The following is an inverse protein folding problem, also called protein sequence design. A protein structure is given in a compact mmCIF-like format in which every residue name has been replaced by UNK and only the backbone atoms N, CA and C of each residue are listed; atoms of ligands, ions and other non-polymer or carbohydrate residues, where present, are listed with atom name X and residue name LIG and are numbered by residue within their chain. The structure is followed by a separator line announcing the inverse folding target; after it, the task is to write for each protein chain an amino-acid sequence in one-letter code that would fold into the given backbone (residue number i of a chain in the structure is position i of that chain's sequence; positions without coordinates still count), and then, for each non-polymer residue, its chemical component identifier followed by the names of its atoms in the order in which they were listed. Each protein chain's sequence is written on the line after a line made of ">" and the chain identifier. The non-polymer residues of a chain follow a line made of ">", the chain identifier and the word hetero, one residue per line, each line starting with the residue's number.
data_IF_706445625012
#
_entry.id   IF_706445625012
#
_cell.length_a   1.000
_cell.length_b   1.000
_cell.length_c   1.000
_cell.angle_alpha   90.00
_cell.angle_beta   90.00
_cell.angle_gamma   90.00
#
_symmetry.space_group_name_H-M   'P 1'
#
loop_
_entity.id
_entity.type
_entity.pdbx_description
1 polymer ?
#
# COMPACT_ATOMS: atom_id res chain seq x y z
N UNK A 1 -17.91 1.49 -20.55
CA UNK A 1 -16.42 2.03 -20.89
C UNK A 1 -16.54 1.80 -18.76
N UNK A 2 -14.60 0.88 -18.63
CA UNK A 2 -14.54 0.34 -17.05
C UNK A 2 -14.79 1.75 -16.45
N UNK A 3 -15.40 1.82 -15.27
CA UNK A 3 -15.55 2.66 -14.43
C UNK A 3 -14.20 3.03 -13.13
N UNK A 4 -12.83 2.32 -13.81
CA UNK A 4 -11.87 2.00 -12.88
C UNK A 4 -10.64 2.10 -14.25
N UNK A 5 -9.85 3.11 -13.61
CA UNK A 5 -8.91 3.02 -14.64
C UNK A 5 -7.27 2.60 -14.03
N UNK A 6 -6.51 1.65 -14.65
CA UNK A 6 -4.84 1.16 -13.98
C UNK A 6 -4.16 1.45 -14.93
N UNK A 7 -2.90 2.20 -14.50
CA UNK A 7 -1.64 2.57 -14.80
C UNK A 7 -0.37 2.69 -14.25
N UNK A 8 0.62 1.80 -14.60
CA UNK A 8 1.55 1.09 -14.55
C UNK A 8 3.11 2.37 -15.00
N UNK A 9 3.67 2.50 -13.69
CA UNK A 9 4.78 3.20 -14.11
C UNK A 9 5.99 3.28 -13.03
N UNK A 10 7.34 4.03 -13.33
CA UNK A 10 7.99 3.99 -12.72
C UNK A 10 8.62 5.36 -12.99
N UNK A 11 9.70 5.20 -11.94
CA UNK A 11 10.24 6.75 -12.22
C UNK A 11 11.61 6.61 -13.09
N UNK A 12 11.65 6.03 -13.45
CA UNK A 12 12.75 5.38 -14.60
C UNK A 12 12.30 3.79 -15.68
N UNK A 13 12.70 3.99 -16.45
CA UNK A 13 11.83 2.47 -17.40
C UNK A 13 13.34 1.44 -17.52
N UNK A 14 14.88 1.91 -17.24
CA UNK A 14 15.89 1.06 -17.51
C UNK A 14 16.48 1.00 -16.07
N UNK A 15 16.75 -0.66 -16.08
CA UNK A 15 16.42 -1.17 -15.01
C UNK A 15 17.78 -2.35 -15.09
N UNK A 16 18.46 -2.71 -13.85
CA UNK A 16 19.65 -3.76 -13.95
C UNK A 16 18.98 -5.07 -13.53
N UNK A 17 19.41 -6.20 -13.93
CA UNK A 17 18.64 -7.78 -13.80
C UNK A 17 18.53 -7.77 -12.03
N UNK A 18 20.05 -7.30 -11.63
CA UNK A 18 20.23 -7.64 -10.50
C UNK A 18 19.55 -6.84 -9.38
N UNK A 19 18.96 -5.57 -9.82
CA UNK A 19 18.47 -5.19 -8.52
C UNK A 19 16.99 -5.27 -8.43
N UNK A 20 16.59 -4.84 -7.24
CA UNK A 20 14.95 -4.79 -7.25
C UNK A 20 14.22 -3.38 -7.55
N UNK A 21 13.52 -3.54 -8.99
CA UNK A 21 12.76 -2.56 -9.55
C UNK A 21 11.45 -2.42 -8.75
N UNK A 22 11.31 -0.95 -8.69
CA UNK A 22 10.33 -0.45 -8.09
C UNK A 22 9.18 0.21 -9.10
N UNK A 23 8.27 -0.51 -9.00
CA UNK A 23 7.00 -0.06 -9.92
C UNK A 23 5.92 0.42 -9.53
N UNK A 24 5.03 1.52 -10.13
CA UNK A 24 3.69 1.89 -8.88
C UNK A 24 2.46 1.52 -10.03
N UNK A 25 1.61 0.81 -9.48
CA UNK A 25 0.46 1.09 -9.90
C UNK A 25 -0.80 2.07 -9.11
N UNK A 26 -1.09 2.72 -10.34
CA UNK A 26 -2.28 3.70 -9.64
C UNK A 26 -3.62 3.62 -10.54
N UNK A 27 -4.61 3.40 -9.63
CA UNK A 27 -5.93 3.15 -9.73
C UNK A 27 -6.62 4.17 -9.51
N UNK A 28 -7.47 5.15 -10.86
CA UNK A 28 -8.19 5.78 -10.72
C UNK A 28 -9.98 6.12 -11.03
N UNK A 29 -10.73 6.60 -9.95
CA UNK A 29 -12.10 6.09 -10.07
C UNK A 29 -12.28 7.21 -11.56
N UNK A 30 -13.42 6.67 -12.21
CA UNK A 30 -12.96 7.25 -13.50
C UNK A 30 -14.96 7.60 -13.22
N UNK A 31 -15.56 7.41 -12.01
CA UNK A 31 -16.81 7.37 -12.05
C UNK A 31 -17.02 9.05 -11.08
N UNK A 32 -18.47 9.82 -11.02
CA UNK A 32 -18.78 11.01 -10.85
C UNK A 32 -18.80 10.78 -9.77
N UNK A 33 -18.69 10.00 -8.94
CA UNK A 33 -19.44 9.30 -7.46
C UNK A 33 -17.74 9.06 -6.40
N UNK A 34 -18.03 8.85 -5.23
CA UNK A 34 -16.95 8.42 -4.30
C UNK A 34 -17.26 6.55 -4.34
N UNK A 35 -16.08 5.94 -4.83
CA UNK A 35 -16.67 4.62 -4.67
C UNK A 35 -15.19 3.93 -4.06
N UNK A 36 -15.71 2.93 -3.63
CA UNK A 36 -15.11 2.03 -2.64
C UNK A 36 -14.25 1.06 -3.95
N UNK A 37 -12.23 0.95 -3.46
CA UNK A 37 -11.82 -0.23 -4.47
C UNK A 37 -11.06 -1.12 -3.53
N UNK A 38 -10.93 -1.94 -3.68
CA UNK A 38 -10.29 -2.98 -2.87
C UNK A 38 -8.61 -3.33 -3.93
N UNK A 39 -7.55 -3.38 -2.44
CA UNK A 39 -6.44 -2.88 -3.43
C UNK A 39 -5.80 -4.35 -2.13
N UNK A 40 -4.69 -4.70 -3.10
CA UNK A 40 -3.91 -6.15 -2.57
C UNK A 40 -3.44 -5.74 -1.21
N UNK A 41 -3.61 -6.57 -0.64
CA UNK A 41 -2.78 -6.93 1.02
C UNK A 41 -2.30 -8.24 0.81
N UNK A 42 -1.53 -8.27 2.46
CA UNK A 42 -0.42 -9.27 2.25
C UNK A 42 -1.77 -10.80 2.14
N UNK A 43 -1.33 -11.94 1.54
CA UNK A 43 -2.34 -13.03 1.82
C UNK A 43 -1.55 -14.08 1.60
N UNK A 44 -2.11 -15.38 2.73
CA UNK A 44 -1.20 -16.74 2.98
C UNK A 44 -1.38 -17.57 1.81
N UNK A 45 -2.97 -17.51 1.17
CA UNK A 45 -3.52 -18.84 0.40
C UNK A 45 -4.51 -17.86 -0.85
N UNK A 46 -4.61 -18.85 -2.01
CA UNK A 46 -5.82 -17.75 -2.73
C UNK A 46 -4.58 -17.37 -4.13
N UNK A 47 -5.64 -16.88 -4.96
CA UNK A 47 -4.99 -16.14 -5.99
C UNK A 47 -4.12 -14.69 -5.82
N UNK A 48 -3.17 -13.94 -6.57
CA UNK A 48 -2.97 -12.82 -6.70
C UNK A 48 -4.19 -11.95 -7.46
N UNK A 49 -3.89 -10.75 -6.43
CA UNK A 49 -4.84 -9.77 -7.17
C UNK A 49 -4.16 -9.16 -8.23
N UNK A 50 -3.30 -8.63 -7.87
CA UNK A 50 -2.19 -8.08 -9.71
C UNK A 50 -1.36 -9.09 -9.84
N UNK A 51 -1.05 -9.33 -10.99
CA UNK A 51 -0.34 -10.24 -11.42
C UNK A 51 0.21 -9.41 -12.72
N UNK A 52 2.12 -9.74 -13.54
CA UNK A 52 1.92 -9.23 -14.40
C UNK A 52 2.48 -10.07 -15.52
N UNK A 53 2.56 -9.49 -16.43
CA UNK A 53 2.54 -10.62 -18.18
C UNK A 53 3.50 -9.17 -18.71
N UNK A 54 4.46 -9.86 -19.20
CA UNK A 54 5.77 -9.73 -20.61
C UNK A 54 5.60 -9.71 -21.65
N UNK A 55 6.01 -8.84 -22.55
CA UNK A 55 5.58 -8.62 -23.65
C UNK A 55 7.01 -8.45 -24.46
N UNK A 56 7.49 -8.87 -25.72
CA UNK A 56 8.18 -8.55 -26.41
C UNK A 56 7.32 -7.79 -28.13
N UNK A 57 7.63 -6.38 -28.55
CA UNK A 57 6.98 -5.98 -29.58
C UNK A 57 8.33 -6.15 -30.71
N UNK A 58 7.21 -6.58 -31.69
CA UNK A 58 8.41 -7.12 -32.73
C UNK A 58 8.29 -5.50 -34.09
N UNK A 59 9.02 -4.93 -34.74
CA UNK A 59 8.98 -4.21 -35.55
C UNK A 59 7.90 -3.53 -36.27
N UNK A 60 6.73 -4.94 -36.44
CA UNK A 60 5.14 -4.18 -36.33
C UNK A 60 4.01 -4.27 -35.51
N UNK A 61 4.80 -3.87 -34.54
CA UNK A 61 4.37 -3.80 -33.44
C UNK A 61 3.15 -4.78 -32.66
N UNK A 62 3.52 -5.96 -32.97
CA UNK A 62 3.03 -7.33 -32.70
C UNK A 62 3.56 -7.50 -31.13
N UNK A 63 2.83 -7.80 -30.36
CA UNK A 63 3.24 -8.01 -29.07
C UNK A 63 2.94 -9.12 -28.90
N UNK A 64 4.16 -9.92 -28.49
CA UNK A 64 4.24 -11.28 -28.11
C UNK A 64 4.36 -11.91 -26.30
N UNK A 65 3.29 -12.61 -25.87
CA UNK A 65 3.83 -12.82 -24.62
C UNK A 65 4.58 -13.82 -24.05
N UNK A 66 5.58 -13.07 -23.38
CA UNK A 66 6.59 -14.48 -23.48
C UNK A 66 6.49 -15.27 -21.81
N UNK A 67 5.82 -14.10 -21.44
CA UNK A 67 5.58 -14.45 -19.89
C UNK A 67 4.92 -13.98 -19.46
N UNK A 68 4.12 -14.93 -18.05
CA UNK A 68 2.80 -14.15 -17.25
C UNK A 68 3.17 -14.91 -15.71
N UNK A 69 3.30 -13.99 -15.24
CA UNK A 69 3.21 -14.82 -14.01
C UNK A 69 2.14 -15.55 -13.15
N UNK A 70 2.34 -16.62 -12.26
CA UNK A 70 1.02 -17.26 -12.00
C UNK A 70 0.53 -16.40 -10.62
N UNK A 71 -0.84 -16.82 -10.77
CA UNK A 71 -1.28 -15.86 -9.21
C UNK A 71 -1.77 -16.77 -8.33
N UNK A 72 -1.18 -18.03 -8.72
CA UNK A 72 -1.38 -18.91 -7.25
C UNK A 72 -0.22 -18.89 -6.95
N UNK A 73 -0.72 -18.68 -5.10
CA UNK A 73 0.54 -17.97 -3.99
C UNK A 73 0.78 -19.20 -3.22
N UNK A 74 2.23 -19.33 -3.04
CA UNK A 74 3.11 -20.09 -2.17
C UNK A 74 3.56 -19.95 -0.83
N UNK A 75 2.67 -19.93 -0.01
CA UNK A 75 3.26 -18.89 1.04
C UNK A 75 3.15 -19.64 2.58
N UNK A 76 4.20 -18.57 3.13
CA UNK A 76 4.24 -18.98 4.88
C UNK A 76 2.94 -18.55 5.54
N UNK A 77 2.43 -19.64 6.44
CA UNK A 77 0.86 -19.67 6.33
C UNK A 77 0.96 -18.71 8.08
N UNK A 78 2.23 -18.09 7.97
CA UNK A 78 2.19 -17.93 9.93
C UNK A 78 1.51 -16.10 9.76
N UNK A 79 1.16 -15.17 8.81
CA UNK A 79 0.53 -14.17 8.64
C UNK A 79 -0.66 -13.85 8.30
N UNK A 80 -2.22 -13.42 9.05
CA UNK A 80 -3.02 -13.55 8.78
C UNK A 80 -2.98 -12.64 7.09
N UNK A 81 -3.84 -13.03 6.13
CA UNK A 81 -4.02 -12.41 4.67
C UNK A 81 -5.04 -11.07 4.99
N UNK A 82 -4.94 -10.35 4.51
CA UNK A 82 -6.08 -9.14 4.08
C UNK A 82 -6.21 -8.17 2.95
N UNK A 83 -6.84 -8.43 2.63
CA UNK A 83 -7.11 -7.40 1.36
C UNK A 83 -7.68 -5.54 2.29
N UNK A 84 -7.18 -4.72 1.16
CA UNK A 84 -7.49 -3.53 1.85
C UNK A 84 -8.57 -2.57 0.91
N UNK A 85 -9.02 -2.34 1.88
CA UNK A 85 -10.64 -1.55 1.08
C UNK A 85 -9.77 0.10 1.37
N UNK A 86 -10.45 0.64 -0.09
CA UNK A 86 -10.19 1.96 0.09
C UNK A 86 -11.20 2.82 -0.57
N UNK A 87 -11.39 4.23 -0.46
CA UNK A 87 -12.67 4.46 -0.94
C UNK A 87 -12.25 6.10 -1.42
N UNK A 88 -12.26 5.57 -2.80
CA UNK A 88 -11.58 6.97 -4.10
C UNK A 88 -13.01 7.67 -5.22
N UNK A 89 -12.57 9.00 -3.99
CA UNK A 89 -13.33 9.96 -4.33
C UNK A 89 -13.41 10.15 -6.08
N UNK A 90 -14.51 11.06 -6.57
CA UNK A 90 -14.70 10.92 -8.22
C UNK A 90 -13.33 11.57 -8.71
N UNK A 91 -12.89 10.75 -9.77
CA UNK A 91 -11.50 11.24 -10.84
C UNK A 91 -10.53 10.83 -9.54
N UNK A 92 -10.64 10.67 -8.71
CA UNK A 92 -9.32 10.51 -7.76
C UNK A 92 -8.20 9.22 -7.57
N UNK A 93 -6.32 9.03 -7.42
CA UNK A 93 -6.24 8.55 -8.08
C UNK A 93 -5.51 7.90 -6.26
N UNK A 94 -5.04 6.34 -6.13
CA UNK A 94 -4.19 6.27 -5.33
C UNK A 94 -3.32 5.24 -6.17
N UNK A 95 -2.21 5.77 -5.80
CA UNK A 95 -1.24 4.55 -5.78
C UNK A 95 -0.44 3.42 -4.78
N UNK A 96 -0.21 2.40 -5.58
CA UNK A 96 0.56 1.22 -4.56
C UNK A 96 2.00 0.99 -5.42
N UNK A 97 3.08 0.42 -4.35
CA UNK A 97 3.78 -0.16 -5.27
C UNK A 97 4.22 -1.25 -5.34
N UNK A 98 5.17 -1.59 -6.84
CA UNK A 98 5.02 -2.95 -6.89
C UNK A 98 7.04 -3.14 -6.79
N UNK A 99 6.86 -4.05 -5.96
CA UNK A 99 8.75 -4.66 -6.05
C UNK A 99 8.59 -5.85 -6.78
N UNK A 100 9.93 -5.61 -7.78
CA UNK A 100 9.78 -6.90 -8.81
C UNK A 100 11.62 -7.45 -8.22
N UNK A 101 11.79 -8.63 -8.53
CA UNK A 101 13.21 -8.92 -7.61
C UNK A 101 13.59 -8.97 -6.34
N UNK A 102 12.77 -8.81 -5.26
CA UNK A 102 13.09 -8.90 -4.14
C UNK A 102 13.16 -10.16 -3.53
N UNK A 103 14.17 -11.10 -3.24
CA UNK A 103 13.34 -12.26 -2.66
C UNK A 103 13.21 -12.16 -1.31
N UNK A 104 14.19 -10.99 -0.76
CA UNK A 104 13.91 -10.95 1.18
C UNK A 104 12.82 -11.21 1.32
N UNK A 105 11.42 -9.87 0.45
CA UNK A 105 10.09 -10.13 1.03
C UNK A 105 9.26 -10.33 0.49
N UNK A 106 9.71 -11.63 -0.92
CA UNK A 106 8.80 -11.91 -1.73
C UNK A 106 8.02 -12.75 -1.12
N UNK A 107 8.38 -13.57 -0.43
CA UNK A 107 7.14 -14.84 0.50
C UNK A 107 6.39 -13.92 1.64
N UNK A 108 6.60 -12.79 2.18
CA UNK A 108 6.09 -12.22 3.49
C UNK A 108 5.03 -11.10 2.96
N UNK A 109 5.69 -10.02 1.79
CA UNK A 109 4.79 -9.33 1.55
C UNK A 109 4.66 -9.69 0.04
N UNK A 110 3.63 -10.16 -0.54
CA UNK A 110 3.38 -11.03 -1.52
C UNK A 110 2.41 -9.86 -2.59
N UNK A 111 1.74 -8.88 -1.76
CA UNK A 111 0.92 -8.07 -2.33
C UNK A 111 1.82 -7.04 -2.99
N UNK A 112 2.64 -6.76 -2.31
CA UNK A 112 3.57 -5.72 -3.33
C UNK A 112 4.96 -6.35 -4.16
N UNK A 113 5.14 -7.41 -3.50
CA UNK A 113 6.16 -7.93 -4.26
C UNK A 113 6.01 -9.35 -5.39
N UNK A 114 6.68 -9.19 -6.55
CA UNK A 114 6.82 -10.04 -8.11
C UNK A 114 7.87 -10.38 -8.14
N UNK A 115 7.91 -11.40 -8.47
CA UNK A 115 9.47 -12.41 -9.03
C UNK A 115 9.48 -11.25 -10.61
N UNK A 116 10.63 -11.37 -10.85
CA UNK A 116 11.19 -10.91 -12.42
C UNK A 116 11.32 -12.15 -12.85
N UNK A 117 10.86 -12.38 -14.31
CA UNK A 117 11.03 -13.78 -14.75
C UNK A 117 12.80 -13.28 -15.38
N UNK A 118 13.44 -14.53 -15.60
CA UNK A 118 14.51 -14.58 -16.21
C UNK A 118 14.57 -14.22 -17.47
N UNK A 119 14.76 -13.16 -17.57
CA UNK A 119 14.62 -12.50 -19.03
C UNK A 119 15.91 -11.58 -19.32
N UNK A 120 16.44 -11.69 -20.46
CA UNK A 120 17.91 -11.47 -20.63
C UNK A 120 17.35 -10.01 -21.58
N UNK A 121 18.67 -9.29 -21.57
CA UNK A 121 19.07 -7.98 -21.82
C UNK A 121 18.35 -7.02 -22.52
N UNK A 122 17.32 -6.44 -22.52
CA UNK A 122 16.64 -5.97 -23.84
C UNK A 122 15.47 -5.02 -23.86
N UNK A 123 14.47 -4.68 -24.13
CA UNK A 123 13.05 -4.27 -24.24
C UNK A 123 11.78 -4.80 -24.01
N UNK A 124 11.18 -4.49 -23.07
CA UNK A 124 10.58 -5.50 -22.85
C UNK A 124 8.62 -4.37 -22.37
N UNK A 125 7.75 -5.43 -22.82
CA UNK A 125 6.28 -4.34 -22.41
C UNK A 125 6.28 -4.80 -21.51
N UNK A 126 5.73 -4.38 -20.23
CA UNK A 126 5.01 -4.70 -19.35
C UNK A 126 3.60 -4.34 -19.09
N UNK A 127 2.64 -4.94 -18.35
CA UNK A 127 1.72 -4.86 -18.20
C UNK A 127 1.04 -5.94 -16.77
N UNK A 128 0.57 -4.87 -15.59
CA UNK A 128 0.16 -5.29 -14.96
C UNK A 128 -2.02 -5.73 -14.56
N UNK A 129 -2.25 -6.93 -14.50
CA UNK A 129 -3.37 -7.43 -14.53
C UNK A 129 -4.09 -7.15 -13.31
N UNK A 130 -5.28 -6.47 -13.20
CA UNK A 130 -6.05 -6.51 -12.00
C UNK A 130 -7.16 -7.16 -11.85
N UNK A 131 -7.27 -7.91 -10.36
CA UNK A 131 -8.20 -9.20 -10.91
C UNK A 131 -8.69 -9.29 -9.54
N UNK A 132 -10.09 -8.41 -9.29
CA UNK A 132 -10.27 -8.47 -7.69
C UNK A 132 -11.31 -9.59 -7.14
N UNK A 133 -12.01 -10.18 -7.95
CA UNK A 133 -13.48 -11.30 -8.12
C UNK A 133 -13.25 -12.23 -7.64
N UNK A 134 -11.97 -13.01 -7.04
CA UNK A 134 -11.63 -14.01 -6.46
C UNK A 134 -11.14 -13.43 -4.64
N UNK A 135 -11.25 -12.17 -4.41
CA UNK A 135 -11.68 -11.73 -3.16
C UNK A 135 -13.26 -12.00 -2.61
N UNK A 136 -13.52 -12.18 -1.19
CA UNK A 136 -14.48 -12.76 -0.91
C UNK A 136 -14.91 -11.02 -0.30
N UNK A 137 -16.61 -10.91 -0.60
CA UNK A 137 -17.07 -9.73 -0.22
C UNK A 137 -16.70 -8.73 -1.47
N UNK A 138 -16.24 -8.90 -2.56
CA UNK A 138 -15.94 -8.25 -3.52
C UNK A 138 -17.36 -7.60 -4.59
N UNK A 139 -18.08 -8.90 -4.48
CA UNK A 139 -19.35 -8.63 -5.24
C UNK A 139 -20.25 -7.36 -4.71
N UNK A 140 -19.40 -7.20 -2.89
CA UNK A 140 -20.29 -5.82 -2.75
C UNK A 140 -19.96 -4.47 -3.38
N UNK A 141 -18.88 -5.02 -3.60
CA UNK A 141 -17.77 -3.42 -4.33
C UNK A 141 -17.73 -3.34 -5.17
N UNK A 142 -18.05 -4.73 -6.26
CA UNK A 142 -17.70 -4.29 -7.84
C UNK A 142 -18.77 -4.99 -8.58
N UNK A 143 -19.48 -4.25 -9.44
CA UNK A 143 -20.34 -4.94 -10.61
C UNK A 143 -19.54 -5.62 -11.79
N UNK A 144 -19.71 -6.76 -12.46
CA UNK A 144 -19.21 -7.26 -13.22
C UNK A 144 -19.48 -6.66 -14.70
N UNK A 145 -18.86 -6.37 -15.25
CA UNK A 145 -19.53 -6.19 -16.71
C UNK A 145 -19.60 -6.90 -17.62
N UNK A 146 -20.77 -7.95 -18.06
CA UNK A 146 -21.28 -8.86 -18.35
C UNK A 146 -21.00 -8.74 -19.90
N UNK A 147 -20.15 -9.11 -21.24
CA UNK A 147 -20.24 -9.32 -21.91
C UNK A 147 -21.73 -9.37 -22.91
N UNK A 148 -22.03 -9.87 -22.44
CA UNK A 148 -23.65 -10.86 -22.79
C UNK A 148 -25.21 -9.57 -22.74
N UNK A 149 -24.77 -8.65 -22.45
CA UNK A 149 -26.30 -7.55 -21.51
C UNK A 149 -27.36 -8.34 -21.21
N UNK A 150 -27.23 -8.60 -19.91
CA UNK A 150 -28.72 -8.81 -19.59
C UNK A 150 -29.50 -7.75 -18.80
N UNK A 151 -30.42 -7.27 -19.19
CA UNK A 151 -31.24 -5.90 -19.20
C UNK A 151 -31.78 -6.13 -17.46
N UNK A 152 -30.71 -6.98 -16.42
CA UNK A 152 -30.98 -6.32 -15.04
C UNK A 152 -30.22 -6.07 -14.85
N UNK A 153 -29.13 -5.33 -14.96
CA UNK A 153 -28.00 -4.59 -14.14
C UNK A 153 -28.55 -3.36 -12.94
N UNK A 154 -29.10 -3.89 -12.22
CA UNK A 154 -29.39 -2.70 -11.04
C UNK A 154 -27.99 -1.58 -10.94
N UNK A 155 -28.18 -0.33 -12.05
CA UNK A 155 -27.22 0.48 -12.24
C UNK A 155 -27.63 1.62 -10.76
N UNK A 156 -28.47 1.13 -9.76
CA UNK A 156 -28.52 2.10 -8.36
C UNK A 156 -27.95 1.75 -7.37
N UNK A 157 -26.40 0.96 -7.74
CA UNK A 157 -25.50 0.94 -6.51
C UNK A 157 -24.10 1.89 -7.31
N UNK A 158 -23.83 2.61 -5.89
CA UNK A 158 -22.57 3.30 -6.17
C UNK A 158 -20.99 2.36 -6.15
N UNK A 159 -21.80 0.77 -6.85
CA UNK A 159 -20.07 0.02 -7.23
C UNK A 159 -19.62 0.67 -8.31
N UNK A 160 -18.24 -0.16 -8.70
CA UNK A 160 -17.57 -0.37 -9.76
C UNK A 160 -17.92 -0.96 -10.47
N UNK A 161 -18.00 -0.49 -11.94
CA UNK A 161 -18.00 -1.90 -12.83
C UNK A 161 -17.02 -1.57 -13.66
N UNK A 162 -16.49 -3.37 -14.22
CA UNK A 162 -15.47 -4.04 -14.25
C UNK A 162 -15.32 -5.09 -14.87
N UNK A 163 -14.20 -5.08 -15.98
CA UNK A 163 -14.27 -6.58 -16.25
C UNK A 163 -13.63 -7.39 -15.48
N UNK A 164 -13.83 -8.82 -15.91
CA UNK A 164 -13.63 -9.96 -14.69
C UNK A 164 -11.72 -9.46 -14.46
N UNK A 165 -11.07 -8.84 -15.65
CA UNK A 165 -9.88 -8.30 -15.59
C UNK A 165 -9.47 -7.59 -15.72
N UNK A 166 -8.66 -6.39 -15.41
CA UNK A 166 -8.50 -5.61 -16.31
C UNK A 166 -6.76 -5.12 -16.32
N UNK A 167 -6.65 -4.44 -17.48
CA UNK A 167 -5.39 -4.33 -17.63
C UNK A 167 -4.58 -3.01 -17.80
N UNK A 168 -3.04 -2.92 -17.71
CA UNK A 168 -3.17 -1.47 -17.07
C UNK A 168 -2.53 -1.35 -19.04
N UNK A 169 -1.50 0.32 -18.55
CA UNK A 169 -1.22 0.49 -19.80
C UNK A 169 0.47 -1.02 -19.96
N UNK A 170 0.99 -0.65 -21.47
CA UNK A 170 2.29 -1.52 -21.73
C UNK A 170 3.11 0.13 -21.05
N UNK A 171 4.07 -0.56 -19.95
CA UNK A 171 5.06 -0.25 -19.98
C UNK A 171 6.39 -0.58 -20.28
N UNK A 172 7.27 0.07 -20.79
CA UNK A 172 8.64 -0.20 -21.35
C UNK A 172 9.60 -0.10 -20.25
N UNK A 173 9.82 -1.34 -20.64
CA UNK A 173 10.88 -2.06 -19.12
C UNK A 173 12.10 -2.35 -19.90
N UNK A 174 13.53 -1.76 -19.75
CA UNK A 174 14.58 -1.43 -20.58
C UNK A 174 15.58 -2.44 -19.22
N UNK A 175 16.18 -3.70 -19.70
CA UNK A 175 16.98 -4.81 -18.83
C UNK A 175 18.33 -4.37 -19.31
N UNK A 176 19.23 -3.75 -18.42
CA UNK A 176 20.95 -3.83 -18.53
C UNK A 176 21.65 -3.99 -18.12
N UNK A 177 22.81 -4.22 -18.11
CA UNK A 177 23.93 -4.73 -17.23
C UNK A 177 24.65 -3.06 -16.53
N UNK A 178 24.24 -1.70 -17.50
CA UNK A 178 24.81 -0.78 -16.43
C UNK A 178 23.98 0.14 -17.22
N UNK A 179 22.39 0.02 -15.89
CA UNK A 179 21.57 1.13 -15.74
C UNK A 179 22.17 2.64 -14.91
N UNK A 180 21.38 3.93 -15.92
CA UNK A 180 21.73 5.02 -15.34
C UNK A 180 20.99 4.93 -13.94
N UNK A 181 21.59 5.30 -13.03
CA UNK A 181 20.75 5.65 -11.41
C UNK A 181 20.73 7.00 -11.39
N UNK A 182 18.89 7.53 -11.40
CA UNK A 182 18.88 8.71 -10.59
C UNK A 182 19.66 9.06 -9.30
N UNK A 183 20.84 10.61 -9.83
CA UNK A 183 21.26 10.42 -8.28
C UNK A 183 19.66 11.51 -7.64
N UNK A 184 19.74 11.12 -6.38
CA UNK A 184 18.51 12.36 -5.52
C UNK A 184 18.71 13.48 -5.38
N UNK A 185 17.48 14.21 -5.38
CA UNK A 185 17.70 15.54 -5.19
C UNK A 185 17.53 16.23 -4.10
N UNK A 186 18.29 16.72 -3.37
CA UNK A 186 18.09 17.07 -2.12
C UNK A 186 16.80 18.11 -1.93
N UNK A 187 15.92 18.04 -1.20
CA UNK A 187 14.91 18.63 -0.79
C UNK A 187 15.06 19.30 0.69
N UNK A 188 13.77 20.57 0.71
CA UNK A 188 13.96 21.24 1.55
C UNK A 188 13.77 20.63 3.32
N UNK A 189 12.85 19.29 2.91
CA UNK A 189 12.75 18.26 3.94
C UNK A 189 13.32 17.64 4.04
N UNK A 190 14.35 16.83 2.93
CA UNK A 190 15.43 15.49 3.22
C UNK A 190 17.00 16.48 2.33
N UNK A 191 17.25 17.34 3.22
CA UNK A 191 18.48 18.02 2.73
C UNK A 191 19.93 16.82 2.63
N UNK A 192 21.31 17.12 2.30
CA UNK A 192 21.97 15.86 2.18
C UNK A 192 22.48 15.85 3.48
N UNK A 193 21.88 16.25 4.73
CA UNK A 193 22.28 15.21 6.25
C UNK A 193 21.02 15.13 6.86
N UNK A 194 20.41 14.78 5.94
CA UNK A 194 19.01 14.06 6.65
C UNK A 194 19.32 12.98 7.22
N UNK A 195 18.56 13.61 8.62
CA UNK A 195 18.86 12.70 10.16
C UNK A 195 17.95 11.12 10.22
N UNK A 196 16.82 11.41 9.45
CA UNK A 196 16.20 10.12 8.82
C UNK A 196 16.72 9.24 8.17
N UNK A 197 17.59 9.61 7.16
CA UNK A 197 17.92 9.03 6.07
C UNK A 197 19.11 8.68 6.50
N UNK A 198 19.99 9.17 7.22
CA UNK A 198 21.31 8.54 7.59
C UNK A 198 21.27 7.24 8.55
N UNK A 199 20.05 7.53 9.54
CA UNK A 199 19.82 6.85 10.57
C UNK A 199 19.44 5.16 10.21
N UNK A 200 18.78 5.64 8.89
CA UNK A 200 18.12 4.44 7.93
C UNK A 200 19.32 3.53 7.03
N UNK A 201 20.59 4.53 6.69
CA UNK A 201 21.57 3.96 6.14
C UNK A 201 22.47 2.89 6.85
N UNK A 202 21.95 3.59 8.03
CA UNK A 202 22.76 2.95 9.30
C UNK A 202 22.51 1.93 9.60
N UNK A 203 20.99 1.71 9.37
CA UNK A 203 20.06 0.48 9.73
C UNK A 203 19.96 0.93 11.87
N UNK A 204 19.89 2.15 11.97
CA UNK A 204 20.05 2.29 13.23
C UNK A 204 18.02 2.56 13.41
N UNK A 205 17.21 1.29 13.40
CA UNK A 205 15.74 1.45 13.50
C UNK A 205 15.04 2.50 15.03
N UNK A 206 15.68 2.06 15.80
CA UNK A 206 15.08 2.14 17.31
C UNK A 206 15.56 3.91 17.01
N UNK A 207 16.50 4.76 16.13
CA UNK A 207 16.62 5.99 16.24
C UNK A 207 15.78 6.60 15.01
N UNK A 208 15.66 5.42 13.70
CA UNK A 208 14.71 6.31 13.35
C UNK A 208 12.76 6.19 13.61
N UNK A 209 12.87 5.22 14.90
CA UNK A 209 11.65 5.59 15.06
C UNK A 209 11.14 6.23 16.00
N UNK A 210 12.29 6.80 16.88
CA UNK A 210 12.36 8.25 17.68
C UNK A 210 11.97 8.97 17.52
N UNK A 211 12.85 9.13 15.38
CA UNK A 211 12.67 10.20 14.70
C UNK A 211 11.57 10.73 14.37
N UNK A 212 10.57 9.47 13.87
CA UNK A 212 9.43 9.79 13.59
C UNK A 212 8.04 10.02 14.98
N UNK A 213 8.40 9.26 15.87
CA UNK A 213 7.42 9.35 17.07
C UNK A 213 7.43 11.17 17.36
N UNK A 214 8.80 11.88 17.65
CA UNK A 214 9.35 13.15 17.61
C UNK A 214 8.46 13.90 17.06
N UNK A 215 8.47 13.26 15.30
CA UNK A 215 7.69 14.26 14.47
C UNK A 215 6.43 13.87 14.28
N UNK A 216 5.99 12.93 15.29
CA UNK A 216 4.60 12.83 14.84
C UNK A 216 3.75 13.40 16.05
N UNK A 217 2.88 14.41 16.13
CA UNK A 217 2.06 14.64 17.33
C UNK A 217 1.12 13.63 17.88
N UNK A 218 1.48 13.71 19.18
CA UNK A 218 0.53 12.82 20.45
C UNK A 218 -0.66 13.18 20.98
N UNK A 219 -0.83 14.90 20.16
CA UNK A 219 -2.09 15.24 21.31
C UNK A 219 -2.61 16.46 20.86
N UNK A 220 -4.27 16.69 20.50
CA UNK A 220 -5.20 17.48 20.40
C UNK A 220 -5.06 18.47 20.40
N UNK A 221 -5.77 19.75 19.61
CA UNK A 221 -6.53 21.17 19.66
C UNK A 221 -5.96 21.88 19.00
N UNK A 222 -6.22 22.34 17.42
CA UNK A 222 -5.91 23.45 17.27
C UNK A 222 -4.75 24.45 17.41
N UNK A 223 -3.65 23.35 17.18
CA UNK A 223 -2.44 24.44 16.96
C UNK A 223 -1.75 23.76 15.99
N UNK A 224 -1.63 23.16 14.80
CA UNK A 224 -1.70 23.16 13.30
C UNK A 224 -0.06 24.01 13.61
N UNK A 225 0.48 24.47 14.77
CA UNK A 225 1.28 25.49 13.94
C UNK A 225 2.83 25.08 14.73
N UNK A 226 2.89 23.64 15.16
CA UNK A 226 4.56 23.35 15.46
C UNK A 226 4.70 21.73 15.23
N UNK A 227 4.17 20.75 14.89
CA UNK A 227 4.38 19.59 14.66
C UNK A 227 5.50 19.23 13.34
N UNK A 228 6.70 18.88 13.35
CA UNK A 228 7.34 19.00 12.72
C UNK A 228 6.87 17.68 11.90
N UNK A 229 6.34 17.89 10.49
CA UNK A 229 5.71 16.09 9.91
C UNK A 229 6.69 16.26 8.40
N UNK A 230 7.78 16.66 8.99
CA UNK A 230 8.95 16.15 7.74
C UNK A 230 8.93 14.95 7.00
N UNK A 231 9.17 14.06 7.85
CA UNK A 231 9.04 13.29 7.71
C UNK A 231 7.91 12.45 6.72
N UNK A 232 6.98 12.59 6.51
CA UNK A 232 5.95 12.71 5.73
C UNK A 232 6.01 13.28 4.55
N UNK A 233 7.15 13.95 4.34
CA UNK A 233 7.48 14.72 2.76
C UNK A 233 8.73 13.46 1.94
N UNK A 234 8.95 13.59 0.90
CA UNK A 234 9.98 12.95 0.30
C UNK A 234 11.15 12.57 0.76
N UNK A 235 11.47 11.77 1.37
CA UNK A 235 13.17 11.43 1.27
C UNK A 235 13.49 10.27 0.64
N UNK A 236 14.90 10.81 0.72
CA UNK A 236 15.88 9.70 -0.20
C UNK A 236 15.68 7.92 0.05
N UNK A 237 15.05 7.77 1.65
CA UNK A 237 15.62 6.45 2.07
C UNK A 237 13.75 5.96 2.19
N UNK A 238 12.56 6.90 1.50
CA UNK A 238 11.21 6.56 2.45
C UNK A 238 10.77 6.16 0.74
N UNK A 239 10.64 5.25 0.47
CA UNK A 239 9.99 4.85 -0.66
C UNK A 239 8.38 4.94 -0.77
N UNK A 240 7.71 4.77 0.30
CA UNK A 240 6.50 4.67 0.29
C UNK A 240 5.66 4.76 1.58
N UNK A 241 4.93 5.27 1.44
CA UNK A 241 3.59 5.99 2.88
C UNK A 241 2.55 5.39 2.48
N UNK A 242 1.83 4.58 3.08
CA UNK A 242 0.57 4.23 2.96
C UNK A 242 -0.83 5.41 3.27
N UNK A 243 -1.32 5.61 2.60
CA UNK A 243 -2.47 6.42 2.72
C UNK A 243 -3.14 6.69 3.90
N UNK A 244 -3.36 7.21 4.73
CA UNK A 244 -4.42 6.93 6.15
C UNK A 244 -5.89 6.75 5.18
N UNK A 245 -6.42 5.60 6.93
CA UNK A 245 -7.83 5.22 6.84
C UNK A 245 -8.46 6.31 6.20
N UNK A 246 -9.56 6.01 5.17
CA UNK A 246 -10.53 6.40 4.52
C UNK A 246 -11.61 6.75 6.12
N UNK A 247 -11.97 5.91 6.65
CA UNK A 247 -12.66 5.89 7.48
C UNK A 247 -12.44 5.37 9.22
N UNK A 248 -12.65 5.91 10.18
CA UNK A 248 -12.10 5.52 11.24
C UNK A 248 -13.16 5.48 12.43
N UNK A 249 -14.08 4.39 12.70
CA UNK A 249 -15.27 4.41 13.45
C UNK A 249 -14.74 4.59 15.27
N UNK A 250 -15.64 5.95 15.18
CA UNK A 250 -15.22 7.02 16.44
C UNK A 250 -15.91 6.41 17.69
N UNK A 251 -16.60 5.30 17.35
CA UNK A 251 -17.46 4.79 18.83
C UNK A 251 -16.70 3.75 19.63
N UNK A 252 -15.39 3.33 19.34
CA UNK A 252 -14.63 2.55 19.68
C UNK A 252 -13.13 2.88 19.84
N UNK A 253 -12.57 2.84 20.78
CA UNK A 253 -10.82 2.88 20.35
C UNK A 253 -10.37 1.90 19.52
N UNK A 254 -10.56 3.03 18.19
CA UNK A 254 -10.52 1.94 16.35
C UNK A 254 -8.91 2.42 16.64
N UNK A 255 -8.54 1.18 16.28
CA UNK A 255 -6.56 1.30 15.69
C UNK A 255 -6.64 1.40 14.16
N UNK A 256 -5.27 2.78 14.06
CA UNK A 256 -5.60 2.14 12.40
C UNK A 256 -3.67 2.54 12.68
N UNK A 257 -3.60 1.76 11.03
CA UNK A 257 -2.58 1.08 10.69
C UNK A 257 -2.36 1.79 9.88
N UNK A 258 -1.00 2.45 9.75
CA UNK A 258 0.12 2.71 8.45
C UNK A 258 1.37 1.84 7.97
N UNK A 259 1.44 2.10 7.04
CA UNK A 259 2.64 1.25 6.50
C UNK A 259 4.03 2.11 5.60
N UNK A 260 5.04 1.74 6.63
CA UNK A 260 6.02 2.53 5.77
C UNK A 260 7.19 2.01 4.74
N UNK A 261 7.65 2.39 3.70
CA UNK A 261 9.20 1.23 3.16
C UNK A 261 9.79 2.26 3.27
N UNK A 262 10.78 1.70 4.00
CA UNK A 262 12.27 2.14 4.18
C UNK A 262 13.21 1.92 3.01
N UNK A 263 14.13 2.21 2.08
CA UNK A 263 15.31 1.58 1.33
C UNK A 263 16.37 1.54 1.62
N UNK A 264 17.62 0.80 1.96
CA UNK A 264 18.74 1.01 2.27
C UNK A 264 19.48 -0.14 1.52
N UNK A 265 21.03 0.33 1.60
CA UNK A 265 21.61 -1.02 1.32
C UNK A 265 21.36 -2.40 0.97
N UNK A 266 20.80 -2.57 2.35
CA UNK A 266 20.46 -4.13 2.96
C UNK A 266 18.94 -4.36 2.44
N UNK A 267 17.98 -3.37 1.93
CA UNK A 267 17.04 -3.86 0.99
C UNK A 267 16.19 -3.26 1.54
N UNK A 268 14.76 -3.42 1.40
CA UNK A 268 13.31 -3.21 1.82
C UNK A 268 12.95 -3.26 3.11
N UNK A 269 12.46 -2.31 3.83
CA UNK A 269 12.07 -2.63 5.13
C UNK A 269 10.78 -1.84 5.32
N UNK A 270 9.96 -2.61 5.93
CA UNK A 270 8.42 -2.14 6.55
C UNK A 270 8.39 -1.97 7.94
N UNK A 271 7.79 -1.14 7.92
CA UNK A 271 7.45 -0.32 9.22
C UNK A 271 5.72 -0.05 9.51
N UNK A 272 5.50 -0.16 10.46
CA UNK A 272 3.95 -0.20 10.58
C UNK A 272 3.71 1.47 11.71
N UNK A 273 2.59 1.84 11.29
CA UNK A 273 2.20 2.93 12.50
C UNK A 273 1.22 2.48 12.70
N UNK A 274 0.83 2.85 14.44
CA UNK A 274 -0.34 2.28 14.74
C UNK A 274 -0.72 3.45 15.54
N UNK A 275 -2.08 4.14 14.78
CA UNK A 275 -2.54 4.85 15.63
C UNK A 275 -4.30 4.71 16.51
N UNK A 276 -3.87 4.43 17.33
CA UNK A 276 -5.16 5.06 18.73
C UNK A 276 -5.60 6.17 18.82
N UNK A 277 -7.67 5.86 17.79
CA UNK A 277 -8.36 7.11 17.79
C UNK A 277 -8.85 6.99 19.54
N UNK A 278 -8.97 7.87 20.47
CA UNK A 278 -10.06 7.56 21.41
C UNK A 278 -9.16 8.04 22.56
N UNK A 279 -9.76 8.01 23.84
CA UNK A 279 -8.89 8.05 25.29
C UNK A 279 -8.20 7.31 26.24
N UNK A 280 -6.82 6.65 26.03
CA UNK A 280 -6.19 6.10 26.44
C UNK A 280 -6.08 6.20 28.16
N UNK A 281 -7.16 5.12 28.89
CA UNK A 281 -6.95 5.90 30.20
C UNK A 281 -5.94 4.57 30.82
N UNK A 282 -4.59 5.05 30.50
CA UNK A 282 -3.51 3.64 31.01
C UNK A 282 -3.59 3.42 32.67
N UNK A 283 -4.31 4.36 33.73
CA UNK A 283 -4.48 3.96 35.37
C UNK A 283 -6.26 3.08 35.14
N UNK A 284 -6.94 3.62 34.04
CA UNK A 284 -8.43 3.23 34.03
C UNK A 284 -8.54 1.76 33.35
N UNK A 285 -7.85 1.16 32.72
CA UNK A 285 -7.84 -0.09 32.37
C UNK A 285 -7.36 -0.80 33.30
N UNK A 286 -6.34 -0.36 33.92
CA UNK A 286 -5.67 -1.18 35.61
C UNK A 286 -7.13 -0.94 36.25
N UNK A 287 -7.88 -0.09 36.55
CA UNK A 287 -8.66 -0.19 37.41
C UNK A 287 -9.74 -0.79 37.03
N UNK A 288 -10.54 -0.80 35.80
CA UNK A 288 -11.26 -1.42 35.49
C UNK A 288 -11.23 -3.23 35.37
N UNK A 289 -9.54 -3.46 34.95
CA UNK A 289 -10.00 -5.01 35.20
C UNK A 289 -9.55 -5.32 36.62
N UNK A 290 -9.06 -4.87 37.47
CA UNK A 290 -9.17 -4.86 38.75
C UNK A 290 -10.83 -5.09 39.26
N UNK A 291 -11.58 -4.10 39.28
CA UNK A 291 -12.83 -4.40 39.51
C UNK A 291 -13.84 -5.04 38.61
N UNK A 292 -13.36 -5.46 37.49
CA UNK A 292 -13.92 -6.53 36.86
C UNK A 292 -14.10 -8.05 37.37
N UNK A 293 -12.37 -7.74 38.25
CA UNK A 293 -11.98 -9.21 38.63
C UNK A 293 -12.76 -9.14 40.30
N UNK A 294 -13.16 -8.16 40.89
CA UNK A 294 -13.51 -8.06 42.08
C UNK A 294 -15.40 -7.98 42.17
N UNK A 295 -15.62 -7.37 40.85
CA UNK A 295 -17.42 -7.48 41.50
C UNK A 295 -18.34 -7.49 40.18
N UNK A 296 -17.83 -8.43 39.01
CA UNK A 296 -18.36 -8.84 37.87
C UNK A 296 -19.36 -7.80 37.55
N UNK A 297 -18.83 -6.53 37.92
CA UNK A 297 -20.04 -5.75 37.36
C UNK A 297 -19.71 -5.03 35.69
N UNK A 298 -20.29 -4.61 34.55
CA UNK A 298 -19.85 -4.08 33.38
C UNK A 298 -20.57 -2.47 33.49
N UNK A 299 -19.72 -1.63 34.20
CA UNK A 299 -20.29 -0.29 33.79
C UNK A 299 -20.00 0.67 32.76
N UNK A 300 -20.85 1.44 32.20
CA UNK A 300 -20.41 1.71 30.81
C UNK A 300 -20.52 2.80 31.17
N UNK A 301 -19.46 3.31 30.77
CA UNK A 301 -19.17 4.88 31.23
C UNK A 301 -19.38 5.98 29.72
N UNK A 302 -20.39 6.49 29.56
CA UNK A 302 -20.35 8.05 28.75
C UNK A 302 -19.65 8.97 28.66
N UNK A 303 -18.91 9.22 27.58
CA UNK A 303 -18.03 10.81 27.76
C UNK A 303 -17.68 10.98 26.72
N UNK A 304 -18.55 12.76 26.60
CA UNK A 304 -18.50 13.61 26.17
C UNK A 304 -17.02 14.50 25.89
N UNK A 305 -17.20 14.46 24.58
CA UNK A 305 -16.61 15.21 23.44
C UNK A 305 -15.12 15.30 23.99
N UNK A 306 -14.66 14.48 23.05
CA UNK A 306 -13.20 15.13 22.15
C UNK A 306 -12.25 13.60 21.17
N UNK A 307 -12.29 14.64 19.71
CA UNK A 307 -11.59 13.34 18.71
C UNK A 307 -9.93 13.36 18.89
N UNK A 308 -9.31 12.53 19.51
CA UNK A 308 -7.70 12.38 19.74
C UNK A 308 -7.20 11.29 19.01
N UNK A 309 -6.20 11.89 17.87
CA UNK A 309 -5.39 10.54 17.69
C UNK A 309 -4.10 10.91 17.77
N UNK A 310 -3.55 9.25 19.12
CA UNK A 310 -2.49 9.29 19.44
C UNK A 310 -1.45 8.28 18.55
N UNK A 311 -0.62 8.05 18.77
CA UNK A 311 0.31 7.35 17.84
C UNK A 311 0.95 6.40 18.98
N UNK A 312 0.44 4.70 18.59
CA UNK A 312 0.66 4.33 19.93
C UNK A 312 2.10 3.15 19.39
N UNK A 313 1.98 3.13 18.48
CA UNK A 313 2.77 1.91 17.89
C UNK A 313 3.71 1.70 16.65
N UNK A 314 4.96 2.34 17.23
CA UNK A 314 5.72 1.83 15.71
C UNK A 314 6.66 0.76 15.47
N UNK A 315 6.13 -0.41 14.70
CA UNK A 315 7.13 -1.71 15.02
C UNK A 315 7.62 -1.67 13.33
N UNK A 316 8.86 -2.32 13.41
CA UNK A 316 9.42 -3.33 12.48
C UNK A 316 9.03 -4.42 12.63
N UNK A 317 9.08 -4.81 11.11
CA UNK A 317 7.86 -6.22 11.05
C UNK A 317 9.55 -7.22 10.19
N UNK A 318 9.77 -7.97 11.15
CA UNK A 318 10.60 -8.45 9.86
C UNK A 318 10.29 -9.58 8.82
#
# INVERSE_FOLDING_TARGET
>A
MPDLSIKLGSERNTYSRTEVIQLNVTFTNLTEHTSSITLPGTKNAGKRMLYLAYYVADSNDFYTNIHTESREMNMDTSILGQVYWKNLDAHKSVSIPLFLNDTNNFRTKNAAHHALPNLPNGTYKVVVWYAPFDEPYVDYIFGKINPFRDSDDDFSTHKIYLEEQTASNYFELILTDNPKIPKWISTSHCPKNCKLCKASDNSHWSKVKKIISKQTDHTRKYKKEKTDTSWCQPHRNIVWISPPPDAILSSLPAYTQNSIIFRNQKGYHYFFITWQLGRIYRFRTIAVKIFYATSHLNLSITSNNSNYKKLTALKLTP
#
